data_IF_821894599180
#
_entry.id   IF_821894599180
#
_cell.length_a   1.000
_cell.length_b   1.000
_cell.length_c   1.000
_cell.angle_alpha   90.00
_cell.angle_beta   90.00
_cell.angle_gamma   90.00
#
_symmetry.space_group_name_H-M   'P 1'
#
loop_
_entity.id
_entity.type
_entity.pdbx_description
1 polymer ?
#
# COMPACT_ATOMS: atom_id res chain seq x y z
N UNK A 1 -21.33 -1.93 -19.63
CA UNK A 1 -22.28 -2.04 -18.02
C UNK A 1 -21.96 -0.80 -17.40
N UNK A 2 -23.20 -0.35 -16.20
CA UNK A 2 -22.81 0.56 -15.02
C UNK A 2 -22.75 -0.43 -14.09
N UNK A 3 -22.09 0.01 -13.12
CA UNK A 3 -22.25 -0.38 -11.65
C UNK A 3 -23.26 0.56 -11.06
N UNK A 4 -24.44 -0.07 -10.32
CA UNK A 4 -25.65 0.57 -9.76
C UNK A 4 -25.46 0.86 -8.46
N UNK A 5 -23.98 0.60 -7.39
CA UNK A 5 -24.15 0.69 -6.11
C UNK A 5 -23.24 -0.14 -5.59
N UNK A 6 -22.46 -0.37 -4.12
CA UNK A 6 -21.74 -0.98 -3.29
C UNK A 6 -23.19 -1.61 -2.23
N UNK A 7 -22.89 -3.02 -1.79
CA UNK A 7 -23.73 -3.42 -1.36
C UNK A 7 -22.65 -3.47 0.08
N UNK A 8 -23.10 -3.39 1.33
CA UNK A 8 -22.57 -3.74 2.84
C UNK A 8 -23.32 -4.66 3.49
N UNK A 9 -22.60 -4.94 4.42
CA UNK A 9 -23.38 -6.16 5.69
C UNK A 9 -24.55 -5.12 6.31
N UNK A 10 -24.17 -3.75 6.46
CA UNK A 10 -25.03 -2.85 6.77
C UNK A 10 -26.74 -2.39 5.86
N UNK A 11 -26.63 -2.26 4.82
CA UNK A 11 -27.35 -1.34 3.68
C UNK A 11 -26.95 -1.30 2.22
N UNK A 12 -27.34 -0.91 1.16
CA UNK A 12 -26.62 -0.24 -0.07
C UNK A 12 -26.55 1.14 -0.25
N UNK A 13 -25.49 1.56 -0.80
CA UNK A 13 -25.09 2.46 -1.36
C UNK A 13 -25.16 2.56 -2.54
N UNK A 14 -26.02 3.90 -3.47
CA UNK A 14 -26.01 4.05 -4.60
C UNK A 14 -25.35 4.91 -5.13
N UNK A 15 -24.59 4.95 -6.34
CA UNK A 15 -23.91 6.61 -6.81
C UNK A 15 -23.62 6.43 -8.40
N UNK A 16 -23.73 7.43 -9.08
CA UNK A 16 -23.47 7.82 -10.15
C UNK A 16 -22.14 7.05 -10.61
N UNK A 17 -20.66 7.38 -10.10
CA UNK A 17 -19.95 7.08 -10.16
C UNK A 17 -18.99 5.96 -8.67
N UNK A 18 -18.06 4.68 -9.52
CA UNK A 18 -17.75 4.37 -8.10
C UNK A 18 -16.23 3.95 -8.42
N UNK A 19 -15.21 4.38 -6.99
CA UNK A 19 -13.95 4.48 -7.72
C UNK A 19 -13.76 2.84 -6.64
N UNK A 20 -12.92 2.04 -6.54
CA UNK A 20 -12.36 0.88 -6.15
C UNK A 20 -11.10 1.35 -5.63
N UNK A 21 -10.85 1.61 -4.50
CA UNK A 21 -9.35 1.96 -3.71
C UNK A 21 -9.17 0.85 -2.67
N UNK A 22 -9.99 -0.04 -2.86
CA UNK A 22 -9.57 -0.71 -1.26
C UNK A 22 -8.49 -1.85 -1.12
N UNK A 23 -7.36 -1.16 -1.69
CA UNK A 23 -5.55 -1.63 -1.20
C UNK A 23 -5.64 -2.96 -1.74
N UNK A 24 -5.32 -4.00 -1.10
CA UNK A 24 -4.69 -5.11 -1.96
C UNK A 24 -6.19 -6.03 -1.64
N UNK A 25 -7.23 -5.63 -1.38
CA UNK A 25 -8.56 -6.48 -1.42
C UNK A 25 -9.51 -5.46 -2.12
N UNK A 26 -8.73 -5.17 -3.82
CA UNK A 26 -9.41 -4.47 -4.46
C UNK A 26 -9.80 -5.68 -5.47
N UNK A 27 -8.82 -6.58 -5.68
CA UNK A 27 -8.80 -8.24 -6.18
C UNK A 27 -10.13 -8.29 -6.06
N UNK A 28 -10.53 -8.65 -4.76
CA UNK A 28 -11.59 -9.32 -4.07
C UNK A 28 -12.86 -8.92 -4.51
N UNK A 29 -13.01 -6.93 -5.07
CA UNK A 29 -14.05 -6.19 -5.13
C UNK A 29 -14.06 -6.32 -6.98
N UNK A 30 -13.49 -6.58 -7.31
CA UNK A 30 -13.26 -6.17 -9.18
C UNK A 30 -13.47 -7.84 -9.83
N UNK A 31 -13.29 -9.05 -9.24
CA UNK A 31 -13.71 -10.10 -9.48
C UNK A 31 -15.28 -10.49 -9.57
N UNK A 32 -15.80 -9.64 -8.66
CA UNK A 32 -17.10 -9.64 -7.73
C UNK A 32 -17.64 -9.07 -9.83
N UNK A 33 -17.41 -8.13 -10.32
CA UNK A 33 -18.01 -7.75 -11.65
C UNK A 33 -17.32 -7.81 -12.44
N UNK A 34 -16.55 -9.34 -12.43
CA UNK A 34 -15.93 -10.28 -13.95
C UNK A 34 -14.51 -9.81 -14.25
N UNK A 35 -14.03 -8.94 -13.45
CA UNK A 35 -12.57 -8.09 -13.95
C UNK A 35 -11.71 -8.65 -12.93
N UNK A 36 -10.80 -9.83 -13.32
CA UNK A 36 -9.43 -9.95 -12.72
C UNK A 36 -8.01 -9.03 -12.92
N UNK A 37 -7.63 -9.05 -11.88
CA UNK A 37 -6.40 -8.12 -11.96
C UNK A 37 -5.84 -9.01 -11.39
N UNK A 38 -3.71 -8.35 -11.35
CA UNK A 38 -2.82 -9.12 -10.18
C UNK A 38 -2.60 -8.44 -9.19
N UNK A 39 -3.80 -7.98 -8.30
CA UNK A 39 -3.28 -7.32 -7.56
C UNK A 39 -3.04 -8.30 -6.58
N UNK A 40 -2.16 -8.68 -5.68
CA UNK A 40 -1.98 -9.20 -4.39
C UNK A 40 -1.46 -8.74 -3.06
N UNK A 41 -1.73 -9.06 -2.11
CA UNK A 41 -1.35 -8.84 -0.56
C UNK A 41 0.19 -9.31 -0.33
N UNK A 42 1.43 -8.10 -0.26
CA UNK A 42 2.08 -8.24 0.28
C UNK A 42 2.58 -7.88 1.21
N UNK A 43 2.61 -9.00 2.26
CA UNK A 43 2.88 -8.41 3.84
C UNK A 43 4.11 -7.70 3.88
N UNK A 44 4.32 -6.89 5.08
CA UNK A 44 5.29 -6.53 5.11
C UNK A 44 5.26 -6.15 6.84
N UNK A 45 6.17 -6.44 7.63
CA UNK A 45 6.75 -6.41 8.97
C UNK A 45 7.26 -4.98 9.39
N UNK A 46 7.15 -4.44 10.51
CA UNK A 46 8.01 -3.20 11.58
C UNK A 46 8.31 -3.79 12.70
N UNK A 47 9.79 -3.38 12.93
CA UNK A 47 9.65 -2.76 14.34
C UNK A 47 9.41 -1.33 14.77
N UNK A 48 9.77 -0.85 15.75
CA UNK A 48 9.85 0.62 16.18
C UNK A 48 10.50 1.17 17.62
N UNK A 49 11.94 1.16 17.58
CA UNK A 49 12.30 1.36 18.86
C UNK A 49 11.96 2.79 19.36
N UNK A 50 11.61 3.33 20.90
CA UNK A 50 11.55 4.50 21.05
C UNK A 50 13.16 4.52 21.59
N UNK A 51 13.76 6.10 21.30
CA UNK A 51 14.82 6.25 21.49
C UNK A 51 15.11 7.54 21.94
N UNK A 52 14.08 8.16 22.82
CA UNK A 52 13.86 9.18 23.68
C UNK A 52 14.24 10.89 22.45
N UNK A 53 15.63 10.83 21.56
CA UNK A 53 15.78 11.69 20.95
C UNK A 53 16.11 11.14 19.68
N UNK A 54 15.98 11.83 18.37
CA UNK A 54 16.47 11.09 17.12
C UNK A 54 18.20 10.53 17.54
N UNK A 55 18.35 9.73 17.35
CA UNK A 55 19.46 9.08 17.02
C UNK A 55 20.38 9.00 15.20
N UNK A 56 19.46 9.54 14.81
CA UNK A 56 19.43 9.33 13.02
C UNK A 56 18.80 10.86 12.21
N UNK A 57 19.18 11.61 11.58
CA UNK A 57 18.63 13.06 10.81
C UNK A 57 18.29 12.85 10.01
N UNK A 58 18.50 11.46 8.78
CA UNK A 58 17.96 11.11 7.36
C UNK A 58 17.34 9.43 7.77
N UNK A 59 16.91 9.02 6.74
CA UNK A 59 16.78 8.13 6.17
C UNK A 59 18.05 7.29 5.72
N UNK A 60 17.71 6.32 5.97
CA UNK A 60 18.77 5.18 6.16
C UNK A 60 18.17 3.54 5.11
N UNK A 61 18.70 3.41 3.98
CA UNK A 61 18.09 2.52 3.38
C UNK A 61 19.66 1.64 2.68
N UNK A 62 19.19 0.20 2.98
CA UNK A 62 20.06 -0.42 2.69
C UNK A 62 19.05 -1.96 1.93
N UNK A 63 19.44 -2.70 0.71
CA UNK A 63 18.52 -3.13 -0.24
C UNK A 63 17.16 -2.60 0.03
N UNK A 64 16.25 -3.41 0.35
CA UNK A 64 14.83 -3.65 0.81
C UNK A 64 14.36 -3.01 1.94
N UNK A 65 15.90 -3.02 3.20
CA UNK A 65 15.51 -2.67 4.23
C UNK A 65 15.45 -1.08 4.48
N UNK A 66 15.20 -0.60 5.54
CA UNK A 66 15.19 0.67 5.88
C UNK A 66 14.65 1.03 7.10
N UNK A 67 15.61 2.35 7.90
CA UNK A 67 15.53 2.86 8.89
C UNK A 67 14.99 4.16 8.89
N UNK A 68 13.90 4.78 9.34
CA UNK A 68 12.46 6.01 9.25
C UNK A 68 12.87 6.49 10.81
N UNK A 69 13.75 7.88 10.92
CA UNK A 69 13.72 8.39 11.90
C UNK A 69 12.41 9.42 12.14
N UNK A 70 11.82 9.45 13.43
CA UNK A 70 10.53 10.48 13.56
C UNK A 70 11.22 11.73 14.70
N UNK A 71 10.75 12.55 14.57
CA UNK A 71 11.18 13.99 15.29
C UNK A 71 11.10 13.85 16.94
N UNK A 72 10.14 13.00 17.14
CA UNK A 72 9.70 12.36 18.80
C UNK A 72 10.74 11.53 18.76
N UNK A 73 11.67 10.90 18.30
CA UNK A 73 13.08 10.01 18.88
C UNK A 73 12.39 8.58 18.68
N UNK A 74 11.50 8.12 17.90
CA UNK A 74 10.72 6.90 17.23
C UNK A 74 11.53 6.68 16.13
N UNK A 75 12.27 5.41 16.17
CA UNK A 75 12.92 4.83 14.88
C UNK A 75 11.96 3.80 14.29
N UNK A 76 11.13 3.54 12.74
CA UNK A 76 10.84 2.45 11.98
C UNK A 76 12.00 1.98 12.00
N UNK A 77 12.37 0.44 11.73
CA UNK A 77 12.86 -0.14 10.62
C UNK A 77 11.83 -1.44 10.00
N UNK A 78 12.49 -0.98 8.60
CA UNK A 78 11.50 -2.10 7.73
C UNK A 78 12.25 -2.57 6.50
N UNK A 79 11.95 -3.58 5.63
CA UNK A 79 11.08 -4.35 5.86
C UNK A 79 10.96 -5.09 5.41
N UNK A 80 9.95 -6.74 5.82
CA UNK A 80 10.39 -7.56 4.66
C UNK A 80 9.20 -7.54 3.70
N UNK A 81 9.25 -8.48 2.17
CA UNK A 81 8.07 -8.47 1.48
C UNK A 81 7.67 -10.06 1.24
N UNK A 82 6.70 -10.40 1.91
CA UNK A 82 5.95 -11.81 2.05
C UNK A 82 4.89 -12.17 1.18
N UNK A 83 4.44 -13.26 0.72
CA UNK A 83 3.72 -13.68 -0.13
C UNK A 83 2.76 -14.49 0.95
N UNK A 84 2.00 -13.88 1.56
CA UNK A 84 1.40 -14.94 2.85
C UNK A 84 -0.10 -14.62 2.59
N UNK A 85 -0.25 -14.26 1.70
CA UNK A 85 -1.69 -13.81 1.57
C UNK A 85 -2.35 -12.35 2.35
N UNK A 86 -3.80 -12.53 3.27
CA UNK A 86 -3.89 -11.33 3.89
C UNK A 86 -3.48 -12.01 5.38
N UNK A 87 -2.65 -12.41 5.81
CA UNK A 87 -2.06 -12.79 7.26
C UNK A 87 -1.35 -11.49 7.44
N UNK A 88 -2.16 -10.64 8.45
CA UNK A 88 -1.52 -9.64 9.00
C UNK A 88 -0.88 -9.43 10.41
N UNK A 89 -0.46 -9.84 10.72
CA UNK A 89 0.25 -10.67 12.15
C UNK A 89 1.75 -10.49 12.25
N UNK A 90 3.05 -10.09 12.84
CA UNK A 90 3.80 -10.18 13.03
C UNK A 90 4.62 -11.50 12.77
N UNK A 91 5.87 -12.26 12.75
CA UNK A 91 6.58 -13.23 13.12
C UNK A 91 7.51 -13.28 14.21
N UNK A 92 7.91 -13.98 14.92
CA UNK A 92 8.92 -13.94 15.93
C UNK A 92 10.23 -13.71 15.06
N UNK A 93 11.14 -14.54 14.09
CA UNK A 93 11.99 -15.13 13.58
C UNK A 93 12.13 -13.31 12.56
N UNK A 94 10.87 -12.60 12.25
CA UNK A 94 11.47 -11.75 11.33
C UNK A 94 11.48 -10.29 12.41
N UNK A 95 10.39 -10.53 13.60
CA UNK A 95 11.05 -9.51 14.19
C UNK A 95 13.03 -9.05 14.83
N UNK A 96 12.80 -10.69 15.30
CA UNK A 96 14.31 -10.75 15.21
C UNK A 96 15.20 -10.18 13.89
N UNK A 97 15.08 -10.81 12.77
CA UNK A 97 15.74 -10.31 11.89
C UNK A 97 16.02 -9.09 11.85
N UNK A 98 14.56 -8.10 12.02
CA UNK A 98 14.82 -6.46 11.78
C UNK A 98 15.02 -5.54 12.70
N UNK A 99 15.47 -6.56 13.81
CA UNK A 99 16.06 -5.89 15.14
C UNK A 99 17.48 -6.04 14.83
N UNK A 100 18.10 -7.26 14.48
CA UNK A 100 19.18 -7.73 14.54
C UNK A 100 19.82 -6.84 13.25
N UNK A 101 19.47 -6.27 11.90
CA UNK A 101 19.64 -5.16 11.25
C UNK A 101 19.82 -4.00 11.42
N UNK A 102 18.96 -3.57 12.27
CA UNK A 102 18.72 -2.40 13.05
C UNK A 102 20.36 -2.42 14.37
N UNK A 103 20.77 -3.11 14.85
CA UNK A 103 21.93 -3.23 15.85
C UNK A 103 22.97 -3.09 14.71
N UNK A 104 23.22 -3.86 13.84
CA UNK A 104 24.42 -3.92 12.63
C UNK A 104 24.59 -2.62 12.51
N UNK A 105 23.65 -1.77 11.99
CA UNK A 105 23.67 -0.40 11.36
C UNK A 105 23.77 0.89 12.09
N UNK A 106 22.96 0.31 13.39
CA UNK A 106 22.88 1.20 14.56
C UNK A 106 23.20 0.46 15.82
N UNK A 107 24.62 0.23 16.47
CA UNK A 107 24.54 -0.05 17.40
C UNK A 107 23.90 -0.32 19.08
N UNK A 108 23.67 1.45 19.30
CA UNK A 108 23.04 2.32 20.01
C UNK A 108 22.45 1.93 20.45
N UNK A 109 20.87 1.31 19.41
CA UNK A 109 19.68 0.95 19.73
C UNK A 109 19.86 -0.74 21.01
N UNK A 110 21.00 -1.29 20.74
CA UNK A 110 20.79 -2.10 22.30
C UNK A 110 20.66 -2.05 23.52
N UNK A 111 20.90 -0.31 23.55
CA UNK A 111 20.12 0.14 24.85
C UNK A 111 18.87 0.18 24.66
N UNK A 112 18.28 0.30 23.89
CA UNK A 112 16.68 0.49 23.73
C UNK A 112 15.65 -0.32 23.61
N UNK A 113 14.41 -0.19 23.85
CA UNK A 113 13.32 -0.92 24.29
C UNK A 113 12.61 -1.31 22.23
N UNK A 114 12.48 -1.91 22.09
CA UNK A 114 11.05 -1.93 20.91
C UNK A 114 9.74 -1.87 21.87
N UNK A 115 9.31 -0.52 20.97
CA UNK A 115 7.93 0.18 21.78
C UNK A 115 7.03 -0.56 21.15
N UNK A 116 6.99 -0.88 19.77
CA UNK A 116 6.18 -1.90 19.06
C UNK A 116 6.41 -2.50 17.75
N UNK A 117 5.82 -3.85 17.09
CA UNK A 117 6.24 -4.33 16.41
C UNK A 117 3.96 -4.22 15.66
N UNK A 118 4.16 -4.58 13.82
CA UNK A 118 3.33 -4.43 13.52
C UNK A 118 3.21 -5.15 11.89
N UNK A 119 2.27 -5.83 11.43
CA UNK A 119 2.75 -6.07 10.12
C UNK A 119 1.16 -5.18 8.96
N UNK A 120 1.97 -4.92 7.78
CA UNK A 120 1.04 -3.91 6.77
C UNK A 120 0.21 -5.09 5.59
N UNK A 121 -0.13 -4.77 4.50
CA UNK A 121 -0.36 -5.36 3.40
C UNK A 121 -0.56 -4.57 2.44
N UNK A 122 0.65 -4.66 1.34
CA UNK A 122 1.11 -3.66 0.31
C UNK A 122 0.29 -4.13 -1.10
N UNK A 123 -0.59 -3.48 -1.78
CA UNK A 123 -1.56 -4.21 -2.71
C UNK A 123 -0.18 -4.13 -4.17
N UNK A 124 0.80 -5.21 -3.99
CA UNK A 124 1.65 -4.98 -4.74
C UNK A 124 0.65 -5.69 -6.40
N UNK A 125 1.42 -5.44 -7.81
CA UNK A 125 1.07 -6.12 -8.41
C UNK A 125 1.89 -6.76 -9.59
N UNK A 126 1.93 -7.91 -10.30
CA UNK A 126 2.53 -8.43 -11.17
C UNK A 126 3.84 -7.93 -12.38
N UNK A 127 3.25 -6.84 -12.39
CA UNK A 127 4.39 -5.65 -13.17
C UNK A 127 4.30 -4.52 -12.38
N UNK A 128 4.09 -4.50 -11.21
CA UNK A 128 5.06 -3.40 -10.58
C UNK A 128 4.23 -2.00 -10.73
N UNK A 129 2.99 -1.75 -11.73
CA UNK A 129 2.43 -1.00 -12.57
C UNK A 129 0.87 -0.72 -10.98
N UNK A 130 0.34 0.43 -10.67
CA UNK A 130 -0.78 0.53 -10.65
C UNK A 130 -1.88 0.34 -11.39
N UNK A 131 -3.32 -0.23 -10.92
CA UNK A 131 -4.42 -0.22 -11.97
C UNK A 131 -5.00 1.12 -11.24
N UNK A 132 -4.67 2.19 -12.48
CA UNK A 132 -5.70 3.66 -12.46
C UNK A 132 -6.56 4.45 -13.74
N UNK A 133 -7.55 3.97 -13.05
CA UNK A 133 -8.96 5.02 -14.37
C UNK A 133 -9.69 3.96 -14.32
N UNK A 134 -10.43 3.91 -15.68
CA UNK A 134 -11.86 3.00 -15.90
C UNK A 134 -11.19 1.49 -15.72
N UNK A 135 -12.51 1.00 -15.39
CA UNK A 135 -12.59 -0.71 -15.31
C UNK A 135 -12.78 -0.86 -16.42
N UNK A 136 -12.89 -1.84 -17.47
CA UNK A 136 -12.82 -1.74 -18.66
C UNK A 136 -14.51 -2.87 -18.18
N UNK A 137 -15.26 -2.09 -19.27
CA UNK A 137 -16.89 -2.87 -19.37
C UNK A 137 -17.50 -2.25 -18.88
N UNK A 138 -17.04 -1.14 -18.22
CA UNK A 138 -17.83 -0.16 -17.46
C UNK A 138 -17.79 1.36 -17.53
N UNK A 139 -18.64 1.67 -17.43
CA UNK A 139 -18.63 3.03 -17.76
C UNK A 139 -18.48 4.16 -16.50
N UNK A 140 -18.87 3.67 -15.36
CA UNK A 140 -18.69 4.67 -14.26
C UNK A 140 -18.17 3.83 -12.86
N UNK A 141 -16.83 2.83 -13.37
CA UNK A 141 -16.78 2.31 -12.30
C UNK A 141 -15.06 2.62 -12.68
N UNK A 142 -14.01 2.60 -11.41
CA UNK A 142 -12.84 3.07 -11.75
C UNK A 142 -11.90 2.10 -10.25
N UNK A 143 -11.04 2.61 -10.76
CA UNK A 143 -10.21 1.91 -9.92
C UNK A 143 -8.80 2.43 -9.53
N UNK A 144 -8.18 2.41 -7.73
CA UNK A 144 -7.25 3.43 -7.98
C UNK A 144 -6.41 2.22 -6.71
N UNK A 145 -5.63 1.67 -7.18
CA UNK A 145 -4.82 0.38 -6.50
C UNK A 145 -3.44 -0.32 -7.04
N UNK A 146 -2.89 -1.06 -5.99
CA UNK A 146 -1.49 -2.01 -7.28
C UNK A 146 -0.87 -0.86 -6.75
N UNK A 147 -0.52 0.11 -5.84
CA UNK A 147 0.79 1.04 -5.41
C UNK A 147 2.14 0.78 -4.82
N UNK A 148 1.44 -0.39 -4.37
CA UNK A 148 2.72 -1.53 -3.66
C UNK A 148 3.65 -0.21 -2.39
N UNK A 149 4.72 -0.36 -2.76
CA UNK A 149 5.41 0.42 -1.78
C UNK A 149 5.76 2.04 -1.89
N UNK A 150 5.10 2.60 -2.96
CA UNK A 150 4.87 4.01 -3.58
C UNK A 150 3.16 4.43 -3.17
N UNK A 151 2.51 3.79 -2.28
CA UNK A 151 1.04 4.08 -2.33
C UNK A 151 1.29 5.97 -1.81
N UNK A 152 2.17 5.82 -0.57
CA UNK A 152 2.08 7.58 0.15
C UNK A 152 2.24 8.52 -0.97
N UNK A 153 3.78 8.33 -1.54
CA UNK A 153 4.37 9.13 -2.58
C UNK A 153 3.73 9.38 -4.01
N UNK A 154 2.83 8.21 -3.89
CA UNK A 154 1.94 8.28 -5.74
C UNK A 154 0.61 9.00 -5.12
N UNK A 155 0.12 9.01 -4.14
CA UNK A 155 -1.46 9.48 -3.83
C UNK A 155 -2.00 10.74 -4.11
N UNK A 156 -1.20 11.81 -4.09
CA UNK A 156 -1.35 13.27 -4.53
C UNK A 156 -1.46 12.85 -6.29
N UNK A 157 -0.74 12.53 -6.92
CA UNK A 157 -0.73 12.45 -8.19
C UNK A 157 -1.92 11.85 -8.66
N UNK A 158 -1.74 10.38 -7.92
CA UNK A 158 -3.38 9.79 -8.14
C UNK A 158 -4.80 10.68 -8.19
N UNK A 159 -4.84 10.90 -7.08
CA UNK A 159 -5.87 11.94 -6.54
C UNK A 159 -5.97 12.52 -8.00
N UNK A 160 -4.95 13.54 -8.10
CA UNK A 160 -5.23 14.36 -9.40
C UNK A 160 -5.96 13.74 -11.00
N UNK A 161 -5.18 12.44 -11.12
CA UNK A 161 -5.64 11.84 -12.50
C UNK A 161 -7.01 11.25 -12.37
N UNK A 162 -7.34 10.89 -11.31
CA UNK A 162 -8.68 10.29 -10.88
C UNK A 162 -9.77 11.09 -10.61
N UNK A 163 -9.12 12.27 -9.83
CA UNK A 163 -10.23 13.08 -10.19
C UNK A 163 -10.91 13.49 -11.68
N UNK A 164 -9.50 14.08 -12.69
CA UNK A 164 -9.44 14.02 -13.96
C UNK A 164 -10.76 13.08 -14.45
N UNK A 165 -10.24 11.86 -14.47
CA UNK A 165 -10.86 10.59 -14.97
C UNK A 165 -12.58 10.41 -14.86
N UNK A 166 -13.07 10.92 -13.63
CA UNK A 166 -14.22 10.71 -12.70
C UNK A 166 -15.00 11.88 -12.79
N UNK A 167 -14.40 13.14 -13.53
CA UNK A 167 -15.45 14.13 -13.93
C UNK A 167 -15.62 14.48 -15.38
N UNK A 168 -14.71 13.30 -15.87
CA UNK A 168 -14.55 13.52 -17.61
C UNK A 168 -13.76 14.35 -18.36
N UNK A 169 -12.63 15.10 -17.04
CA UNK A 169 -12.28 16.09 -17.84
C UNK A 169 -10.27 15.05 -18.37
N UNK A 170 -9.75 15.64 -19.63
CA UNK A 170 -8.64 14.73 -19.63
C UNK A 170 -7.34 14.61 -18.63
N UNK A 171 -7.03 13.38 -18.39
CA UNK A 171 -5.83 13.68 -17.26
C UNK A 171 -4.54 14.22 -17.72
N UNK A 172 -3.77 14.86 -16.70
CA UNK A 172 -2.57 15.61 -17.07
C UNK A 172 -1.31 14.15 -17.58
N UNK A 173 -2.07 12.81 -17.64
CA UNK A 173 -0.83 12.18 -18.09
C UNK A 173 -1.75 10.59 -19.08
N UNK A 174 -0.98 10.03 -19.75
CA UNK A 174 -2.15 9.39 -20.08
C UNK A 174 -2.05 7.56 -19.37
N UNK A 175 -2.83 7.36 -18.87
CA UNK A 175 -3.92 6.10 -18.31
C UNK A 175 -3.47 4.84 -18.71
N UNK A 176 -3.53 5.02 -19.98
CA UNK A 176 -3.48 3.90 -21.35
C UNK A 176 -2.38 2.55 -20.46
N UNK A 177 -1.38 2.60 -19.62
CA UNK A 177 -0.52 1.46 -19.16
C UNK A 177 -0.84 1.05 -17.64
N UNK A 178 -1.77 1.96 -17.44
CA UNK A 178 -2.52 1.78 -15.76
C UNK A 178 -4.03 1.10 -15.97
N UNK A 179 -4.62 0.83 -17.39
CA UNK A 179 -5.56 0.04 -17.52
C UNK A 179 -5.76 -1.52 -16.54
N UNK A 180 -6.73 -1.43 -16.33
CA UNK A 180 -7.36 -3.29 -16.36
C UNK A 180 -7.53 -4.42 -17.65
N UNK A 181 -6.86 -3.86 -18.41
CA UNK A 181 -7.12 -4.61 -19.68
C UNK A 181 -4.92 -4.97 -19.97
N UNK A 182 -4.64 -4.34 -19.38
CA UNK A 182 -2.98 -4.46 -19.77
C UNK A 182 -2.26 -6.26 -19.02
#
# INVERSE_FOLDING_TARGET
DKAVGIATDAKEFHADNICIAAGPWSAQLLDQVGVTTGILPIRGQMVMFNTQTPLLTHIVNEGSRYMVPREDGRLLVGSCEEEVGYEKHTTPDMIQELTEFAYEILPQLKDHTIERSWAGLRPGSFDAFPYIGHVSGFRNLFVASGHFRNGIHLSPATAIVMTDAITEATPSIDLSMFSTLR
#
